data_IF_603394086636
#
_entry.id   IF_603394086636
#
_cell.length_a   1.000
_cell.length_b   1.000
_cell.length_c   1.000
_cell.angle_alpha   90.00
_cell.angle_beta   90.00
_cell.angle_gamma   90.00
#
_symmetry.space_group_name_H-M   'P 1'
#
loop_
_entity.id
_entity.type
_entity.pdbx_description
1 polymer ?
#
# COMPACT_ATOMS: atom_id res chain seq x y z
N UNK A 1 39.41 73.03 10.80
CA UNK A 1 40.58 73.11 12.41
C UNK A 1 40.05 71.09 12.30
N UNK A 2 41.19 70.45 12.39
CA UNK A 2 41.72 69.48 13.34
C UNK A 2 40.81 68.55 13.83
N UNK A 3 40.95 67.54 13.26
CA UNK A 3 42.06 66.07 13.88
C UNK A 3 41.43 65.07 14.58
N UNK A 4 40.39 64.33 14.21
CA UNK A 4 41.23 62.85 15.17
C UNK A 4 40.20 61.48 14.48
N UNK A 5 41.95 60.85 13.90
CA UNK A 5 41.73 59.71 13.30
C UNK A 5 42.69 58.95 14.33
N UNK A 6 42.27 57.29 14.29
CA UNK A 6 43.32 56.59 15.34
C UNK A 6 42.52 55.95 16.20
N UNK A 7 41.88 54.89 16.01
CA UNK A 7 42.31 53.72 17.01
C UNK A 7 41.07 52.53 16.94
N UNK A 8 41.30 51.73 15.81
CA UNK A 8 40.87 50.65 15.77
C UNK A 8 41.59 49.49 14.77
N UNK A 9 42.45 48.98 15.46
CA UNK A 9 43.44 47.87 14.57
C UNK A 9 43.82 47.49 15.57
N UNK A 10 43.56 46.26 16.43
CA UNK A 10 44.36 45.37 17.01
C UNK A 10 43.73 44.20 17.90
N UNK A 11 42.20 43.74 17.36
CA UNK A 11 41.44 42.47 17.95
C UNK A 11 41.03 41.68 16.97
N UNK A 12 41.58 41.45 16.17
CA UNK A 12 40.54 40.52 14.97
C UNK A 12 41.70 39.12 14.33
N UNK A 13 43.17 39.22 15.36
CA UNK A 13 44.01 38.42 15.21
C UNK A 13 43.70 36.78 15.79
N UNK A 14 43.21 37.17 17.55
CA UNK A 14 43.02 36.37 18.50
C UNK A 14 42.26 35.03 18.22
N UNK A 15 40.84 35.13 17.12
CA UNK A 15 39.52 34.75 17.49
C UNK A 15 39.41 33.17 16.37
N UNK A 16 40.61 33.66 15.45
CA UNK A 16 40.56 33.00 14.34
C UNK A 16 41.57 31.64 14.66
N UNK A 17 42.01 31.49 15.10
CA UNK A 17 42.90 29.87 15.49
C UNK A 17 42.58 29.36 16.61
N UNK A 18 41.36 29.75 17.59
CA UNK A 18 40.75 28.69 18.29
C UNK A 18 39.30 28.19 17.35
N UNK A 19 39.15 28.40 16.53
CA UNK A 19 38.17 27.77 15.94
C UNK A 19 38.32 26.63 14.78
N UNK A 20 39.67 26.70 14.29
CA UNK A 20 40.46 26.22 13.27
C UNK A 20 40.72 24.55 14.27
N UNK A 21 40.94 24.57 15.56
CA UNK A 21 41.43 23.10 16.23
C UNK A 21 39.76 22.78 16.90
N UNK A 22 39.02 23.35 16.61
CA UNK A 22 37.68 22.87 17.19
C UNK A 22 36.96 22.22 15.92
N UNK A 23 37.03 22.63 14.79
CA UNK A 23 36.67 22.20 13.66
C UNK A 23 37.15 20.32 13.70
N UNK A 24 38.69 20.66 13.68
CA UNK A 24 39.41 19.08 13.32
C UNK A 24 38.94 18.75 14.07
N UNK A 25 38.82 18.77 15.40
CA UNK A 25 38.37 17.45 16.33
C UNK A 25 36.75 16.92 16.14
N UNK A 26 36.25 17.80 15.69
CA UNK A 26 34.71 17.45 14.89
C UNK A 26 34.63 16.79 14.13
N UNK A 27 35.11 16.60 13.07
CA UNK A 27 35.63 16.14 11.88
C UNK A 27 36.31 14.94 12.48
N UNK A 28 36.98 14.03 12.98
CA UNK A 28 38.09 13.15 13.62
C UNK A 28 36.86 12.29 14.41
N UNK A 29 35.94 12.14 15.12
CA UNK A 29 35.25 11.47 15.38
C UNK A 29 34.00 10.45 14.81
N UNK A 30 33.78 10.91 13.58
CA UNK A 30 32.63 10.61 12.46
C UNK A 30 33.35 9.56 11.91
N UNK A 31 34.42 8.97 11.80
CA UNK A 31 34.92 7.34 10.87
C UNK A 31 35.28 6.21 11.96
N UNK A 32 34.11 5.58 12.68
CA UNK A 32 33.85 4.55 12.83
C UNK A 32 32.66 4.08 12.38
N UNK A 33 32.71 3.44 10.91
CA UNK A 33 31.65 3.09 10.54
C UNK A 33 31.10 1.61 11.56
N UNK A 34 29.97 1.33 11.56
CA UNK A 34 29.46 -0.37 12.62
C UNK A 34 30.50 -1.55 11.67
N UNK A 35 30.81 -1.88 12.78
CA UNK A 35 31.86 -3.20 12.12
C UNK A 35 30.55 -4.12 11.51
N UNK A 36 31.14 -4.99 10.42
CA UNK A 36 30.36 -5.76 9.69
C UNK A 36 30.97 -7.11 10.03
N UNK A 37 29.31 -7.85 10.83
CA UNK A 37 29.18 -8.68 11.48
C UNK A 37 28.76 -9.84 9.96
N UNK A 38 29.57 -10.01 9.38
CA UNK A 38 29.47 -11.53 8.81
C UNK A 38 28.51 -12.40 9.07
N UNK A 39 27.27 -12.28 8.72
CA UNK A 39 26.61 -13.79 8.93
C UNK A 39 26.61 -14.52 7.74
N UNK A 40 26.95 -16.25 7.30
CA UNK A 40 27.03 -17.21 6.85
C UNK A 40 25.53 -17.60 6.66
N UNK A 41 25.22 -17.64 5.28
CA UNK A 41 24.23 -18.71 4.78
C UNK A 41 22.60 -18.06 5.23
N UNK A 42 21.97 -18.02 3.92
CA UNK A 42 20.54 -18.22 4.44
C UNK A 42 19.33 -17.21 4.65
N UNK A 43 20.19 -15.66 4.42
CA UNK A 43 19.42 -14.77 5.43
C UNK A 43 19.98 -13.66 4.21
N UNK A 44 20.23 -13.80 3.27
CA UNK A 44 21.00 -12.12 2.98
C UNK A 44 19.80 -11.10 1.98
N UNK A 45 18.47 -12.03 1.94
CA UNK A 45 17.43 -10.84 0.92
C UNK A 45 16.50 -10.34 1.68
N UNK A 46 16.64 -10.96 3.08
CA UNK A 46 15.47 -9.99 4.27
C UNK A 46 16.76 -9.00 4.70
N UNK A 47 18.17 -8.84 5.07
CA UNK A 47 18.75 -7.65 5.34
C UNK A 47 18.55 -6.40 5.15
N UNK A 48 18.25 -6.43 3.82
CA UNK A 48 17.98 -4.86 3.07
C UNK A 48 16.77 -4.63 2.87
N UNK A 49 15.43 -5.50 3.80
CA UNK A 49 14.21 -4.90 3.79
C UNK A 49 14.01 -3.47 4.57
N UNK A 50 13.45 -2.99 4.85
CA UNK A 50 12.91 -1.66 5.54
C UNK A 50 12.26 -2.35 6.76
N UNK A 51 13.16 -1.94 8.33
CA UNK A 51 12.58 -1.76 9.17
C UNK A 51 11.50 -0.82 9.72
N UNK A 52 9.95 -0.97 9.54
CA UNK A 52 8.78 -0.16 9.83
C UNK A 52 8.47 -0.32 11.98
N UNK A 53 9.55 -0.98 12.50
CA UNK A 53 9.49 -0.91 13.66
C UNK A 53 7.60 -1.29 14.57
N UNK A 54 7.77 -2.51 13.58
CA UNK A 54 6.25 -3.14 14.16
C UNK A 54 6.51 -5.09 13.28
N UNK A 55 5.49 -5.30 13.75
CA UNK A 55 5.68 -7.22 13.71
C UNK A 55 5.22 -6.56 12.13
N UNK A 56 5.56 -7.55 11.35
CA UNK A 56 5.23 -7.73 9.54
C UNK A 56 5.77 -8.69 9.28
N UNK A 57 4.96 -9.49 8.02
CA UNK A 57 5.75 -11.00 7.30
C UNK A 57 4.09 -11.66 7.27
N UNK A 58 4.38 -12.82 6.90
CA UNK A 58 3.55 -14.36 6.54
C UNK A 58 3.09 -14.51 7.69
N UNK A 59 4.04 -14.37 8.50
CA UNK A 59 3.74 -15.08 10.13
C UNK A 59 2.39 -14.96 11.14
N UNK A 60 0.89 -15.63 11.25
CA UNK A 60 0.48 -15.39 11.91
C UNK A 60 0.79 -14.65 13.02
N UNK A 61 2.10 -15.24 14.01
CA UNK A 61 2.48 -14.34 15.16
C UNK A 61 2.36 -13.13 15.14
N UNK A 62 2.20 -12.34 13.98
CA UNK A 62 2.14 -10.56 13.79
C UNK A 62 0.87 -10.16 14.23
N UNK A 63 -0.36 -11.65 13.79
CA UNK A 63 -1.92 -11.07 13.55
C UNK A 63 -2.12 -11.05 15.41
N UNK A 64 -3.05 -9.59 15.81
CA UNK A 64 -3.62 -9.67 17.14
C UNK A 64 -5.12 -9.82 17.26
N UNK A 65 -5.10 -11.38 17.51
CA UNK A 65 -6.34 -12.11 17.58
C UNK A 65 -7.30 -11.20 18.62
N UNK A 66 -7.44 -10.19 18.88
CA UNK A 66 -8.20 -10.08 20.38
C UNK A 66 -9.72 -9.82 20.11
N UNK A 67 -10.75 -10.49 19.54
CA UNK A 67 -11.34 -10.90 19.04
C UNK A 67 -12.42 -9.56 18.60
N UNK A 68 -11.75 -8.44 18.44
CA UNK A 68 -12.46 -7.16 18.02
C UNK A 68 -13.39 -7.31 16.83
N UNK A 69 -13.38 -8.64 15.96
CA UNK A 69 -13.42 -8.47 14.39
C UNK A 69 -14.12 -9.96 14.26
N UNK A 70 -14.23 -10.12 15.35
CA UNK A 70 -15.13 -11.46 15.23
C UNK A 70 -16.93 -11.29 14.49
N UNK A 71 -17.46 -11.78 13.33
CA UNK A 71 -18.82 -11.33 13.00
C UNK A 71 -20.10 -12.20 14.17
N UNK A 72 -20.26 -10.77 15.03
CA UNK A 72 -21.45 -10.91 15.58
C UNK A 72 -22.44 -11.62 15.22
N UNK A 73 -23.86 -11.04 15.36
CA UNK A 73 -25.42 -11.61 14.58
C UNK A 73 -25.13 -10.78 13.57
N UNK A 74 -24.52 -9.66 13.47
CA UNK A 74 -24.93 -8.28 12.27
C UNK A 74 -24.19 -9.02 10.66
N UNK A 75 -23.29 -9.81 11.13
CA UNK A 75 -22.33 -10.49 9.90
C UNK A 75 -20.53 -9.38 9.54
N UNK A 76 -20.28 -9.76 8.26
CA UNK A 76 -19.48 -8.98 7.50
C UNK A 76 -19.55 -7.40 7.11
N UNK A 77 -18.80 -6.79 7.69
CA UNK A 77 -18.94 -5.24 6.76
C UNK A 77 -17.88 -4.43 6.52
N UNK A 78 -17.18 -3.82 5.84
CA UNK A 78 -16.49 -3.23 5.09
C UNK A 78 -16.49 -2.09 5.21
N UNK A 79 -15.86 -1.50 5.05
CA UNK A 79 -15.74 0.10 4.34
C UNK A 79 -14.54 0.58 2.96
N UNK A 80 -15.40 1.10 1.75
CA UNK A 80 -15.09 1.11 0.70
C UNK A 80 -14.46 2.50 0.81
N UNK A 81 -13.16 3.11 0.94
CA UNK A 81 -12.80 4.60 0.65
C UNK A 81 -11.89 4.48 -0.45
N UNK A 82 -12.44 6.13 -1.38
CA UNK A 82 -12.11 6.63 -3.11
C UNK A 82 -11.88 7.28 -2.87
N UNK A 83 -11.10 8.40 -1.94
CA UNK A 83 -10.80 9.90 -1.57
C UNK A 83 -9.67 10.23 -2.27
N UNK A 84 -9.76 10.94 -3.42
CA UNK A 84 -8.56 11.48 -3.96
C UNK A 84 -7.74 12.90 -3.58
N UNK A 85 -6.79 12.95 -3.58
CA UNK A 85 -6.15 14.29 -3.22
C UNK A 85 -5.09 14.81 -4.25
N UNK A 86 -5.18 14.02 -5.01
CA UNK A 86 -4.22 13.68 -6.65
C UNK A 86 -4.52 13.55 -7.37
N UNK A 87 -4.09 12.65 -8.62
CA UNK A 87 -4.80 12.06 -9.67
C UNK A 87 -5.66 11.24 -9.56
N UNK A 88 -7.13 11.51 -10.30
CA UNK A 88 -8.44 10.71 -9.97
C UNK A 88 -8.54 9.74 -10.87
N UNK A 89 -8.78 8.30 -10.96
CA UNK A 89 -9.24 7.30 -11.67
C UNK A 89 -10.51 7.89 -12.03
N UNK A 90 -10.80 7.29 -13.39
CA UNK A 90 -11.75 7.80 -14.44
C UNK A 90 -13.17 6.84 -13.58
N UNK A 91 -12.50 5.63 -13.54
CA UNK A 91 -13.24 4.56 -13.26
C UNK A 91 -13.76 4.86 -12.02
N UNK A 92 -13.07 5.65 -10.55
CA UNK A 92 -13.67 6.56 -10.07
C UNK A 92 -15.38 7.16 -9.78
N UNK A 93 -15.63 7.77 -11.29
CA UNK A 93 -16.55 8.57 -11.22
C UNK A 93 -16.49 9.82 -11.08
N UNK A 94 -17.18 10.97 -10.77
CA UNK A 94 -17.66 12.06 -10.10
C UNK A 94 -17.54 11.59 -8.42
N UNK A 95 -16.53 12.93 -8.31
CA UNK A 95 -16.15 13.23 -6.24
C UNK A 95 -17.82 12.47 -5.60
N UNK A 96 -17.58 11.93 -4.51
CA UNK A 96 -18.75 12.06 -3.85
C UNK A 96 -18.99 12.58 -2.55
N UNK A 97 -20.20 13.12 -2.09
CA UNK A 97 -20.59 14.15 -1.19
C UNK A 97 -20.18 13.85 0.08
N UNK A 98 -20.07 14.67 0.51
CA UNK A 98 -19.76 14.23 2.20
C UNK A 98 -20.48 13.16 3.16
N UNK A 99 -19.93 12.29 3.98
CA UNK A 99 -20.10 11.48 5.10
C UNK A 99 -20.15 10.59 4.86
N UNK A 100 -21.20 9.11 4.98
CA UNK A 100 -20.51 7.90 4.78
C UNK A 100 -22.39 7.35 3.33
N UNK A 101 -21.89 6.67 2.77
CA UNK A 101 -22.80 6.35 1.64
C UNK A 101 -23.52 7.39 0.91
N UNK A 102 -22.97 8.41 0.41
CA UNK A 102 -23.49 9.47 -0.24
C UNK A 102 -23.80 8.37 -1.94
N UNK A 103 -24.58 9.31 -2.53
CA UNK A 103 -25.25 8.64 -3.47
C UNK A 103 -24.32 8.40 -4.57
N UNK A 104 -24.47 7.29 -5.37
CA UNK A 104 -23.40 6.78 -6.18
C UNK A 104 -23.94 7.17 -7.97
N UNK A 105 -23.13 7.64 -8.65
CA UNK A 105 -24.00 7.96 -10.23
C UNK A 105 -23.19 5.99 -11.08
N UNK A 106 -23.98 5.53 -12.01
CA UNK A 106 -23.71 4.87 -12.39
C UNK A 106 -22.33 4.64 -13.23
N UNK A 107 -21.15 5.68 -13.45
CA UNK A 107 -20.06 6.25 -13.73
C UNK A 107 -18.88 5.56 -12.36
N UNK A 108 -19.28 6.02 -11.17
CA UNK A 108 -18.73 5.10 -9.61
C UNK A 108 -18.63 3.80 -9.93
N UNK A 109 -17.86 3.38 -11.53
CA UNK A 109 -17.83 2.03 -11.39
C UNK A 109 -17.18 1.12 -10.09
N UNK A 110 -16.44 1.88 -9.66
CA UNK A 110 -15.43 0.91 -8.19
C UNK A 110 -16.94 0.75 -7.63
N UNK A 111 -17.47 1.88 -7.04
CA UNK A 111 -18.06 1.47 -5.47
C UNK A 111 -19.53 0.64 -6.35
N UNK A 112 -20.12 0.91 -7.14
CA UNK A 112 -21.12 0.25 -7.74
C UNK A 112 -20.54 -1.52 -7.67
N UNK A 113 -19.36 -1.86 -8.07
CA UNK A 113 -18.63 -3.00 -8.15
C UNK A 113 -18.68 -3.73 -6.65
N UNK A 114 -17.90 -3.01 -6.02
CA UNK A 114 -18.15 -3.95 -4.20
C UNK A 114 -19.30 -3.31 -3.61
N UNK A 115 -19.94 -2.67 -3.93
CA UNK A 115 -21.45 -3.15 -3.45
C UNK A 115 -22.50 -4.11 -3.98
N UNK A 116 -21.87 -4.15 -5.12
CA UNK A 116 -22.35 -5.81 -5.61
C UNK A 116 -21.99 -6.65 -5.28
N UNK A 117 -20.46 -6.80 -5.43
CA UNK A 117 -20.05 -8.13 -4.43
C UNK A 117 -20.28 -8.11 -3.25
N UNK A 118 -20.40 -7.00 -2.14
CA UNK A 118 -20.84 -7.30 -1.22
C UNK A 118 -22.47 -8.08 -0.72
N UNK A 119 -23.54 -7.43 -2.12
CA UNK A 119 -25.30 -7.87 -1.85
C UNK A 119 -24.86 -9.55 -2.65
N UNK A 120 -23.85 -9.71 -3.01
CA UNK A 120 -23.84 -11.21 -4.30
C UNK A 120 -23.09 -12.19 -3.21
N UNK A 121 -22.59 -11.29 -2.41
CA UNK A 121 -21.64 -12.45 -1.61
C UNK A 121 -21.59 -12.33 0.14
N UNK A 122 -22.71 -11.58 0.58
CA UNK A 122 -23.38 -11.38 2.12
C UNK A 122 -22.41 -11.18 2.97
N UNK A 123 -21.81 -9.64 2.76
CA UNK A 123 -21.13 -8.53 3.26
C UNK A 123 -21.94 -7.56 3.02
N UNK A 124 -21.91 -6.81 3.85
CA UNK A 124 -22.25 -5.19 3.78
C UNK A 124 -21.15 -4.11 3.45
N UNK A 125 -21.13 -3.33 2.35
CA UNK A 125 -20.60 -2.31 2.26
C UNK A 125 -20.75 -0.90 2.07
N UNK A 126 -20.32 -0.28 3.54
CA UNK A 126 -20.10 1.54 3.32
C UNK A 126 -19.13 2.23 2.49
N UNK A 127 -19.35 3.10 1.86
CA UNK A 127 -18.45 3.60 0.92
C UNK A 127 -18.30 5.51 1.40
N UNK A 128 -17.48 6.06 1.37
CA UNK A 128 -16.98 7.46 1.20
C UNK A 128 -15.75 7.68 0.99
N UNK A 129 -15.76 8.85 0.58
CA UNK A 129 -14.71 9.83 0.27
C UNK A 129 -14.44 11.36 1.14
N UNK A 130 -15.48 10.75 2.33
CA UNK A 130 -15.05 11.98 3.61
C UNK A 130 -14.16 11.32 4.71
N UNK A 131 -12.89 12.29 4.75
CA UNK A 131 -12.05 11.61 5.76
C UNK A 131 -12.23 11.69 7.17
N UNK A 132 -13.48 12.43 7.58
CA UNK A 132 -13.89 12.62 8.82
C UNK A 132 -14.60 10.95 9.73
N UNK A 133 -14.92 10.44 8.30
CA UNK A 133 -15.35 8.81 8.59
C UNK A 133 -14.50 8.06 9.00
N UNK A 134 -13.64 8.36 8.70
CA UNK A 134 -11.77 7.72 9.32
C UNK A 134 -11.52 7.88 10.89
N UNK A 135 -11.68 9.35 11.07
CA UNK A 135 -11.03 9.90 11.72
C UNK A 135 -11.28 9.70 13.28
N UNK A 136 -11.74 8.49 13.78
CA UNK A 136 -11.92 7.73 15.19
C UNK A 136 -11.81 6.58 15.04
N UNK A 137 -10.94 5.74 16.06
CA UNK A 137 -10.91 4.09 16.00
C UNK A 137 -12.46 3.53 15.99
N UNK A 138 -13.19 4.64 17.13
CA UNK A 138 -14.51 3.50 17.20
C UNK A 138 -15.59 3.35 16.02
N UNK A 139 -15.14 4.73 14.87
CA UNK A 139 -15.83 4.29 13.51
C UNK A 139 -15.59 2.90 12.93
N UNK A 140 -13.77 2.79 12.55
CA UNK A 140 -13.39 1.61 12.00
C UNK A 140 -13.57 0.48 12.66
N UNK A 141 -14.00 0.33 14.46
CA UNK A 141 -13.88 -0.80 14.58
C UNK A 141 -14.95 -1.53 14.33
N UNK A 142 -15.71 -0.75 13.65
CA UNK A 142 -17.55 -1.32 13.15
C UNK A 142 -16.89 -2.35 11.86
N UNK A 143 -16.00 -2.11 11.28
CA UNK A 143 -15.75 -3.00 9.54
C UNK A 143 -14.79 -3.78 10.05
N UNK A 144 -15.00 -5.18 9.38
CA UNK A 144 -13.99 -6.44 9.27
C UNK A 144 -12.64 -5.93 9.04
N UNK A 145 -13.06 -5.13 7.22
CA UNK A 145 -11.98 -4.81 6.59
C UNK A 145 -11.85 -3.11 6.35
N UNK A 146 -11.11 -2.29 5.67
CA UNK A 146 -11.34 -0.83 5.30
C UNK A 146 -10.34 -1.51 4.36
N UNK A 147 -10.84 -0.72 3.07
CA UNK A 147 -10.82 -1.22 1.60
C UNK A 147 -10.02 0.40 1.00
N UNK A 148 -8.96 0.34 0.88
CA UNK A 148 -8.78 1.58 -0.02
C UNK A 148 -8.26 1.38 -1.13
N UNK A 149 -9.65 1.86 -2.43
CA UNK A 149 -9.24 1.46 -3.78
C UNK A 149 -9.26 2.89 -4.59
N UNK A 150 -7.74 2.52 -5.51
CA UNK A 150 -7.82 4.00 -6.32
C UNK A 150 -7.86 5.58 -5.66
N UNK A 151 -7.42 5.36 -4.44
CA UNK A 151 -6.76 6.76 -3.52
C UNK A 151 -5.50 6.96 -3.94
N UNK A 152 -5.30 8.64 -3.69
CA UNK A 152 -4.26 8.83 -4.11
C UNK A 152 -4.06 10.45 -3.34
N UNK A 153 -2.33 10.39 -3.38
CA UNK A 153 -2.04 11.57 -2.43
C UNK A 153 -2.37 11.51 -1.02
N UNK A 154 -2.36 12.26 -0.20
CA UNK A 154 -2.22 12.82 1.29
C UNK A 154 -4.17 12.78 1.70
N UNK A 155 -4.36 11.17 1.18
CA UNK A 155 -5.83 10.97 1.24
C UNK A 155 -6.66 10.90 2.97
N UNK A 156 -5.13 10.88 3.87
CA UNK A 156 -5.53 10.79 5.32
C UNK A 156 -5.31 12.22 6.15
N UNK A 157 -5.85 12.46 7.00
CA UNK A 157 -5.16 13.94 7.73
C UNK A 157 -5.18 13.25 9.16
N UNK A 158 -4.37 13.49 10.15
CA UNK A 158 -3.84 12.69 11.22
C UNK A 158 -4.30 12.41 12.08
N UNK A 159 -5.97 12.78 12.07
CA UNK A 159 -7.00 12.23 13.08
C UNK A 159 -7.30 10.47 12.41
N UNK A 160 -7.74 10.20 10.66
CA UNK A 160 -7.10 9.36 10.15
C UNK A 160 -6.62 8.49 10.14
N UNK A 161 -5.27 8.96 10.41
CA UNK A 161 -3.79 8.03 10.10
C UNK A 161 -3.66 7.74 11.58
N UNK A 162 -4.23 8.24 12.70
CA UNK A 162 -4.02 7.91 13.70
C UNK A 162 -5.07 6.70 14.24
N UNK A 163 -6.18 6.49 13.12
CA UNK A 163 -7.29 5.96 13.69
C UNK A 163 -6.87 4.59 13.03
N UNK A 164 -6.34 4.63 11.78
CA UNK A 164 -6.59 3.70 10.81
C UNK A 164 -4.75 3.00 11.71
N UNK A 165 -4.17 3.59 11.58
CA UNK A 165 -2.82 2.64 12.45
C UNK A 165 -3.26 2.08 14.12
N UNK A 166 -4.31 2.70 14.36
CA UNK A 166 -5.29 1.84 16.09
C UNK A 166 -5.86 1.16 15.18
N UNK A 167 -6.94 1.02 14.27
CA UNK A 167 -7.57 0.13 13.68
C UNK A 167 -6.86 -1.37 13.40
N UNK A 168 -5.95 -1.15 12.24
CA UNK A 168 -4.91 -2.42 12.11
C UNK A 168 -4.26 -2.83 13.11
N UNK A 169 -3.37 -2.19 14.24
CA UNK A 169 -3.47 -2.85 15.45
C UNK A 169 -4.13 -3.42 16.39
N UNK A 170 -5.38 -3.27 16.25
CA UNK A 170 -6.26 -3.88 17.00
C UNK A 170 -7.05 -4.86 16.08
N UNK A 171 -6.19 -5.59 14.97
CA UNK A 171 -6.21 -6.99 14.17
C UNK A 171 -7.43 -7.03 13.31
N UNK A 172 -7.46 -5.22 12.55
CA UNK A 172 -8.71 -5.30 11.87
C UNK A 172 -7.90 -5.28 10.05
N UNK A 173 -8.85 -5.60 9.23
CA UNK A 173 -8.47 -5.61 7.88
C UNK A 173 -8.45 -4.93 7.06
N UNK A 174 -7.38 -4.75 5.86
CA UNK A 174 -7.17 -3.85 4.68
C UNK A 174 -7.14 -4.77 3.59
N UNK A 175 -7.67 -3.89 2.54
CA UNK A 175 -7.39 -4.27 0.95
C UNK A 175 -6.97 -2.87 0.25
N UNK A 176 -5.89 -2.82 -0.10
CA UNK A 176 -5.14 -1.97 -0.68
C UNK A 176 -5.34 -2.36 -2.17
N UNK A 177 -5.93 -1.67 -3.32
CA UNK A 177 -6.36 -1.65 -4.47
C UNK A 177 -5.71 -0.27 -5.67
N UNK A 178 -4.90 -1.33 -6.78
CA UNK A 178 -4.42 -0.02 -7.55
C UNK A 178 -3.92 1.14 -7.04
N UNK A 179 -4.06 2.10 -7.01
CA UNK A 179 -3.84 3.48 -6.67
C UNK A 179 -3.61 3.64 -5.41
N UNK A 180 -4.18 2.52 -4.34
CA UNK A 180 -3.82 2.88 -2.87
C UNK A 180 -2.14 2.79 -2.97
N UNK A 181 -1.56 2.22 -3.73
CA UNK A 181 0.13 2.84 -3.64
C UNK A 181 0.75 3.97 -3.92
N UNK A 182 -0.07 4.77 -4.85
CA UNK A 182 -0.27 5.86 -4.89
C UNK A 182 -0.48 7.03 -4.00
N UNK A 183 -0.66 6.53 -2.38
CA UNK A 183 -1.55 7.48 -1.62
C UNK A 183 -0.13 7.51 -0.35
N UNK A 184 -0.54 8.38 0.70
CA UNK A 184 0.55 8.50 1.76
C UNK A 184 1.82 8.44 1.84
N UNK A 185 2.70 8.46 0.71
CA UNK A 185 3.99 9.01 0.70
C UNK A 185 4.64 8.84 1.61
N UNK A 186 4.43 9.88 2.41
CA UNK A 186 4.86 10.78 3.15
C UNK A 186 5.08 10.08 4.70
N UNK A 187 4.51 8.81 4.48
CA UNK A 187 3.92 8.37 6.09
C UNK A 187 4.20 6.44 5.92
N UNK A 188 5.62 6.33 6.46
CA UNK A 188 6.60 4.98 6.18
C UNK A 188 5.86 3.61 7.06
N UNK A 189 4.96 3.97 8.07
CA UNK A 189 3.91 3.25 8.29
C UNK A 189 2.96 2.40 7.46
N UNK A 190 2.19 3.43 6.65
CA UNK A 190 1.31 2.83 5.40
C UNK A 190 2.33 2.23 4.28
N UNK A 191 3.35 2.72 3.93
CA UNK A 191 4.53 1.97 3.39
C UNK A 191 4.46 0.83 3.63
N UNK A 192 5.12 0.42 4.65
CA UNK A 192 5.09 -1.07 5.41
C UNK A 192 3.47 -1.58 5.24
N UNK A 193 2.08 -1.06 5.20
CA UNK A 193 1.23 -1.39 5.29
C UNK A 193 0.70 -2.08 4.19
N UNK A 194 1.56 -1.68 3.36
CA UNK A 194 1.42 -1.86 1.66
C UNK A 194 2.57 -3.12 0.42
N UNK A 195 3.05 -3.21 2.32
CA UNK A 195 4.06 -4.23 2.01
C UNK A 195 5.54 -3.75 1.64
N UNK A 196 5.75 -2.64 2.01
CA UNK A 196 7.08 -1.99 1.96
C UNK A 196 7.13 -1.77 0.53
N UNK A 197 5.94 -0.97 -0.17
CA UNK A 197 5.98 -0.70 -1.45
C UNK A 197 5.32 0.48 -1.70
N UNK A 198 5.77 1.03 -2.61
CA UNK A 198 4.80 2.61 -3.22
C UNK A 198 5.04 2.48 -4.80
N UNK A 199 3.74 3.04 -5.17
CA UNK A 199 3.72 3.33 -6.87
C UNK A 199 5.37 4.61 -6.89
N UNK A 200 5.74 4.02 -8.08
CA UNK A 200 7.17 4.82 -8.57
C UNK A 200 6.56 5.25 -10.27
N UNK A 201 6.41 4.33 -11.16
CA UNK A 201 6.05 4.30 -12.72
C UNK A 201 5.54 3.42 -12.70
N UNK A 202 4.98 3.61 -14.15
CA UNK A 202 4.19 2.24 -15.12
C UNK A 202 4.46 2.25 -16.47
N UNK A 203 4.56 1.82 -17.33
CA UNK A 203 4.57 1.47 -18.69
C UNK A 203 3.32 1.82 -19.31
N UNK A 204 2.54 1.76 -20.82
CA UNK A 204 1.81 2.01 -21.22
C UNK A 204 0.88 0.77 -20.57
N UNK A 205 -0.41 1.13 -20.42
CA UNK A 205 -1.45 -0.10 -20.11
C UNK A 205 -1.43 -0.74 -21.67
N UNK A 206 -1.58 -2.04 -21.12
CA UNK A 206 -1.41 -3.01 -22.01
C UNK A 206 -1.53 -4.52 -21.51
N UNK A 207 -2.28 -5.36 -22.50
CA UNK A 207 -2.37 -6.65 -22.18
C UNK A 207 -0.98 -7.81 -21.52
N UNK A 208 -1.11 -8.44 -20.43
CA UNK A 208 0.28 -9.17 -20.14
C UNK A 208 -0.76 -10.52 -19.70
N UNK A 209 -0.11 -11.45 -19.18
CA UNK A 209 -0.29 -12.38 -18.74
C UNK A 209 0.50 -12.23 -17.30
N UNK A 210 -1.14 -12.72 -16.08
CA UNK A 210 -1.00 -13.03 -14.70
C UNK A 210 -0.57 -14.47 -14.46
N UNK A 211 0.16 -14.82 -13.22
CA UNK A 211 0.91 -15.98 -12.94
C UNK A 211 0.68 -15.94 -11.78
N UNK A 212 -0.39 -16.87 -11.16
CA UNK A 212 -0.44 -17.09 -9.79
C UNK A 212 0.49 -18.03 -9.36
N UNK A 213 1.16 -17.43 -8.40
CA UNK A 213 2.41 -17.99 -7.82
C UNK A 213 2.12 -19.01 -6.10
N UNK A 214 1.23 -18.71 -5.59
CA UNK A 214 0.78 -19.06 -4.54
C UNK A 214 -1.11 -19.25 -4.29
N UNK A 215 -1.55 -20.43 -3.22
CA UNK A 215 -2.64 -20.02 -3.48
C UNK A 215 -2.76 -20.69 -1.96
N UNK A 216 -2.12 -20.02 -1.18
CA UNK A 216 -2.32 -20.25 0.20
C UNK A 216 -2.91 -18.80 0.70
N UNK A 217 -3.88 -18.11 -0.30
CA UNK A 217 -5.22 -17.19 0.18
C UNK A 217 -6.74 -17.23 -0.73
N UNK A 218 -7.74 -17.33 -0.12
CA UNK A 218 -8.54 -17.37 -0.63
C UNK A 218 -8.70 -16.23 -1.86
N UNK A 219 -7.97 -15.19 -2.36
CA UNK A 219 -8.25 -14.40 -3.66
C UNK A 219 -7.44 -15.07 -4.60
N UNK A 220 -6.47 -16.25 -4.50
CA UNK A 220 -6.13 -17.43 -5.82
C UNK A 220 -6.37 -18.65 -5.47
N UNK A 221 -6.56 -19.07 -4.94
CA UNK A 221 -7.10 -20.56 -4.38
C UNK A 221 -8.01 -21.29 -5.78
N UNK A 222 -8.85 -20.28 -6.28
CA UNK A 222 -9.88 -20.99 -7.32
C UNK A 222 -9.80 -20.66 -8.54
N UNK A 223 -8.47 -19.65 -8.63
CA UNK A 223 -8.24 -19.15 -9.73
C UNK A 223 -7.29 -20.01 -10.98
N UNK A 224 -7.60 -19.67 -12.28
CA UNK A 224 -6.20 -20.43 -13.25
C UNK A 224 -4.72 -19.96 -12.81
N UNK A 225 -4.04 -21.10 -13.27
CA UNK A 225 -2.40 -20.96 -13.26
C UNK A 225 -2.24 -20.08 -13.67
N UNK A 226 -2.45 -19.37 -14.96
CA UNK A 226 -2.59 -17.86 -15.68
C UNK A 226 -3.94 -17.53 -16.36
N UNK A 227 -3.63 -15.88 -16.30
CA UNK A 227 -4.91 -15.59 -17.32
C UNK A 227 -4.43 -13.75 -17.58
N UNK A 228 -4.55 -13.82 -19.20
CA UNK A 228 -4.33 -12.58 -19.48
C UNK A 228 -5.43 -11.63 -18.76
N UNK A 229 -4.68 -10.21 -18.93
CA UNK A 229 -5.53 -8.99 -18.33
C UNK A 229 -4.65 -8.21 -19.08
N UNK A 230 -5.41 -6.93 -18.97
CA UNK A 230 -5.03 -5.62 -19.41
C UNK A 230 -4.78 -4.36 -18.33
N UNK A 231 -3.75 -4.03 -17.82
CA UNK A 231 -3.65 -3.09 -17.17
C UNK A 231 -2.67 -2.09 -17.23
N UNK A 232 -2.04 -1.34 -16.45
CA UNK A 232 -0.94 -0.54 -16.04
C UNK A 232 0.06 -0.89 -14.66
N UNK A 233 0.64 -1.66 -15.49
CA UNK A 233 2.13 -2.76 -15.17
C UNK A 233 2.88 -1.95 -13.90
N UNK A 234 2.30 -1.86 -12.51
CA UNK A 234 2.87 -0.53 -11.59
C UNK A 234 4.32 -1.37 -11.29
N UNK A 235 5.42 -0.37 -11.67
CA UNK A 235 6.90 -0.73 -11.15
C UNK A 235 6.78 0.16 -9.95
N UNK A 236 7.41 -0.59 -8.71
CA UNK A 236 7.20 -0.47 -6.97
C UNK A 236 8.44 0.01 -6.48
N UNK A 237 8.87 1.17 -5.80
CA UNK A 237 9.74 1.56 -5.53
C UNK A 237 9.64 2.20 -3.62
N UNK A 238 9.95 1.05 -2.73
CA UNK A 238 10.63 -0.21 -2.65
C UNK A 238 10.06 -0.93 -3.18
N UNK A 239 10.06 -2.08 -3.67
CA UNK A 239 9.80 -3.32 -4.13
C UNK A 239 8.89 -3.86 -2.73
N UNK A 240 7.95 -4.92 -2.74
CA UNK A 240 7.31 -5.07 -1.55
C UNK A 240 8.01 -6.15 -1.11
N UNK A 241 8.55 -6.72 0.36
CA UNK A 241 9.49 -7.43 1.08
C UNK A 241 8.70 -8.24 2.47
N UNK A 242 9.32 -8.89 2.41
CA UNK A 242 8.70 -10.09 4.11
C UNK A 242 6.70 -10.27 3.95
N UNK A 243 6.82 -10.41 2.05
CA UNK A 243 5.27 -10.38 2.11
C UNK A 243 5.01 -11.73 1.50
N UNK A 244 3.87 -12.40 1.48
CA UNK A 244 3.65 -13.76 0.89
C UNK A 244 3.19 -13.17 -0.97
N UNK A 245 3.53 -13.29 -2.62
CA UNK A 245 3.67 -12.84 -3.12
C UNK A 245 2.69 -13.95 -3.63
N UNK A 246 1.10 -13.57 -4.38
CA UNK A 246 0.25 -14.41 -4.93
C UNK A 246 0.41 -14.40 -6.13
N UNK A 247 0.54 -13.24 -6.76
CA UNK A 247 0.54 -13.34 -8.55
C UNK A 247 1.40 -12.28 -8.82
N UNK A 248 1.91 -12.63 -9.78
CA UNK A 248 2.89 -11.76 -10.82
C UNK A 248 2.36 -11.16 -12.13
N UNK A 249 2.77 -10.49 -13.19
CA UNK A 249 2.82 -10.37 -14.00
C UNK A 249 4.12 -11.29 -14.94
N UNK A 250 4.17 -11.82 -16.12
CA UNK A 250 4.82 -12.42 -16.85
C UNK A 250 5.98 -11.11 -17.82
N UNK A 251 6.56 -10.75 -17.25
CA UNK A 251 6.89 -9.52 -18.28
C UNK A 251 7.31 -9.73 -20.03
N UNK A 252 7.46 -11.12 -19.95
CA UNK A 252 8.19 -11.42 -20.99
C UNK A 252 6.68 -11.23 -22.53
N UNK A 253 5.50 -11.48 -21.51
CA UNK A 253 4.25 -11.20 -22.50
C UNK A 253 3.37 -9.80 -22.68
N UNK A 254 4.76 -9.13 -22.44
CA UNK A 254 3.98 -7.47 -22.63
C UNK A 254 4.95 -6.63 -24.10
N UNK A 255 4.25 -6.46 -24.83
CA UNK A 255 4.59 -5.95 -25.91
C UNK A 255 5.51 -4.90 -25.96
N UNK A 256 5.16 -3.97 -24.77
CA UNK A 256 5.51 -2.93 -24.98
C UNK A 256 6.37 -2.40 -23.99
N UNK A 257 7.34 -3.39 -22.82
CA UNK A 257 7.98 -3.66 -22.19
C UNK A 257 6.89 -3.06 -21.09
N UNK A 258 7.85 -2.84 -19.41
CA UNK A 258 7.80 -2.77 -18.35
C UNK A 258 7.76 -1.10 -18.05
N UNK A 259 9.03 -0.08 -18.77
CA UNK A 259 9.58 1.08 -18.56
C UNK A 259 8.87 2.00 -18.43
N UNK A 260 8.83 2.57 -17.38
CA UNK A 260 7.72 3.67 -17.01
C UNK A 260 8.31 5.18 -17.44
N UNK A 261 7.78 6.16 -17.60
CA UNK A 261 8.01 7.78 -17.84
C UNK A 261 9.29 8.34 -16.44
N UNK A 262 9.88 7.02 -15.26
CA UNK A 262 10.68 7.65 -14.62
C UNK A 262 11.99 6.45 -15.07
N UNK A 263 11.66 5.58 -15.98
CA UNK A 263 12.77 4.93 -16.44
C UNK A 263 12.79 3.58 -15.61
N UNK A 264 11.86 3.41 -15.05
CA UNK A 264 12.10 1.89 -13.69
C UNK A 264 12.03 0.95 -14.87
N UNK A 265 13.04 0.01 -14.59
CA UNK A 265 13.45 -1.13 -15.96
C UNK A 265 13.00 -2.55 -15.88
N UNK A 266 11.62 -2.35 -14.65
CA UNK A 266 10.70 -3.26 -14.28
C UNK A 266 11.45 -4.32 -13.36
N UNK A 267 10.58 -5.06 -12.47
CA UNK A 267 10.75 -6.50 -11.76
C UNK A 267 11.25 -8.19 -12.27
N UNK A 268 11.34 -7.93 -13.65
CA UNK A 268 12.13 -9.52 -14.14
C UNK A 268 11.30 -10.01 -13.82
N UNK A 269 11.03 -11.68 -13.37
CA UNK A 269 10.24 -12.43 -13.47
C UNK A 269 9.57 -12.46 -12.14
N UNK A 270 9.90 -11.72 -11.55
CA UNK A 270 9.65 -11.11 -9.98
C UNK A 270 8.82 -10.08 -9.77
N UNK A 271 7.83 -10.11 -10.90
CA UNK A 271 6.91 -8.58 -10.94
C UNK A 271 5.51 -8.72 -10.54
N UNK A 272 5.97 -8.36 -8.81
CA UNK A 272 4.51 -8.95 -8.38
C UNK A 272 3.36 -8.39 -8.56
N UNK A 273 2.16 -8.55 -8.73
CA UNK A 273 0.83 -7.96 -9.20
C UNK A 273 -0.27 -7.89 -7.94
N UNK A 274 -0.20 -9.32 -6.68
CA UNK A 274 -0.77 -9.38 -5.52
C UNK A 274 0.07 -9.57 -5.05
N UNK A 275 0.18 -9.27 -3.11
CA UNK A 275 0.65 -10.59 -2.15
C UNK A 275 -0.18 -10.03 -0.93
N UNK A 276 0.35 -10.53 0.05
CA UNK A 276 -0.61 -10.29 1.46
C UNK A 276 0.63 -10.35 2.69
N UNK A 277 0.43 -10.16 3.76
CA UNK A 277 0.97 -9.93 5.27
C UNK A 277 0.15 -9.97 6.27
N UNK A 278 0.51 -10.16 7.39
CA UNK A 278 0.47 -9.61 8.54
C UNK A 278 1.10 -8.33 8.74
N UNK A 279 0.76 -7.32 9.35
CA UNK A 279 1.08 -6.32 9.52
C UNK A 279 0.57 -5.25 10.66
N UNK A 280 1.72 -4.91 11.73
CA UNK A 280 1.50 -4.09 13.18
C UNK A 280 0.06 -4.82 13.64
N UNK A 281 -0.47 -6.06 13.62
CA UNK A 281 -1.48 -7.07 14.13
C UNK A 281 -2.95 -6.95 13.16
N UNK A 282 -2.74 -6.45 12.36
CA UNK A 282 -3.84 -6.47 11.06
C UNK A 282 -3.17 -7.31 10.35
N UNK A 283 -4.24 -7.53 8.90
CA UNK A 283 -4.32 -8.88 7.76
C UNK A 283 -4.39 -7.65 7.07
N UNK A 284 -3.34 -7.39 5.84
CA UNK A 284 -3.18 -6.51 4.88
C UNK A 284 -3.09 -7.45 3.34
N UNK A 285 -3.89 -7.39 1.93
CA UNK A 285 -4.31 -8.12 1.55
C UNK A 285 -4.11 -6.76 0.43
N UNK A 286 -2.92 -7.36 -1.02
CA UNK A 286 -2.80 -5.91 -1.64
C UNK A 286 -2.88 -6.30 -2.93
N UNK A 287 -3.32 -5.72 -4.13
CA UNK A 287 -2.94 -5.66 -5.57
C UNK A 287 -2.71 -4.34 -6.29
N UNK A 288 -2.06 -4.43 -6.93
CA UNK A 288 -1.72 -3.41 -8.31
C UNK A 288 -2.62 -2.80 -8.88
N UNK A 289 -3.61 -3.99 -9.07
CA UNK A 289 -4.46 -4.46 -10.98
C UNK A 289 -5.77 -3.32 -10.57
N UNK A 290 -6.61 -3.19 -11.50
CA UNK A 290 -7.84 -2.35 -11.45
C UNK A 290 -7.61 -1.19 -11.94
N UNK A 291 -6.94 -0.45 -13.15
CA UNK A 291 -6.93 0.68 -13.97
C UNK A 291 -7.99 0.64 -14.45
N UNK A 292 -8.31 -0.01 -15.46
CA UNK A 292 -9.60 -0.09 -16.17
C UNK A 292 -11.18 -0.18 -15.53
N UNK A 293 -12.26 0.88 -16.50
CA UNK A 293 -13.67 0.41 -15.59
C UNK A 293 -13.86 -1.26 -16.50
N UNK A 294 -13.62 -1.69 -17.61
CA UNK A 294 -13.71 -2.85 -18.03
C UNK A 294 -13.07 -4.20 -16.97
N UNK A 295 -12.34 -3.81 -16.14
CA UNK A 295 -12.09 -5.09 -14.68
C UNK A 295 -13.24 -4.83 -14.17
N UNK A 296 -14.55 -4.39 -14.41
CA UNK A 296 -15.57 -4.23 -13.10
C UNK A 296 -16.91 -4.58 -14.08
N UNK A 297 -16.46 -4.76 -15.34
CA UNK A 297 -17.67 -5.81 -16.04
C UNK A 297 -17.82 -6.83 -15.52
N UNK A 298 -18.71 -7.35 -15.99
CA UNK A 298 -19.36 -9.09 -15.92
C UNK A 298 -20.03 -9.20 -17.32
N UNK A 299 -20.37 -8.70 -18.14
CA UNK A 299 -20.30 -9.17 -19.95
C UNK A 299 -19.65 -10.04 -20.32
N UNK A 300 -18.54 -10.10 -20.01
CA UNK A 300 -17.50 -10.76 -20.36
C UNK A 300 -16.79 -10.05 -21.29
N UNK A 301 -17.26 -8.88 -21.69
CA UNK A 301 -16.10 -7.74 -22.59
C UNK A 301 -14.90 -7.78 -22.73
N UNK A 302 -14.31 -7.41 -21.31
CA UNK A 302 -13.09 -7.12 -20.64
C UNK A 302 -12.61 -8.77 -20.29
N UNK A 303 -11.25 -9.28 -20.97
CA UNK A 303 -10.52 -9.68 -20.89
C UNK A 303 -9.91 -10.44 -19.38
N UNK A 304 -10.45 -11.23 -18.98
CA UNK A 304 -9.85 -11.29 -17.19
C UNK A 304 -10.72 -10.63 -16.33
N UNK A 305 -11.17 -9.69 -16.38
CA UNK A 305 -12.25 -9.35 -15.84
C UNK A 305 -12.88 -9.83 -14.55
N UNK A 306 -13.31 -11.50 -14.46
CA UNK A 306 -14.06 -12.26 -13.70
C UNK A 306 -12.92 -12.88 -13.29
N UNK A 307 -11.97 -12.97 -13.16
CA UNK A 307 -10.68 -13.57 -12.80
C UNK A 307 -10.38 -12.62 -11.42
N UNK A 308 -10.33 -11.55 -12.25
CA UNK A 308 -9.43 -10.12 -11.64
C UNK A 308 -10.69 -9.93 -10.20
N UNK A 309 -12.25 -10.05 -10.46
CA UNK A 309 -12.87 -9.80 -9.89
C UNK A 309 -13.07 -10.93 -8.55
N UNK A 310 -12.80 -12.17 -8.66
CA UNK A 310 -13.18 -13.33 -8.41
C UNK A 310 -11.53 -13.05 -7.03
N UNK A 311 -10.25 -12.19 -7.61
CA UNK A 311 -9.33 -11.97 -6.52
C UNK A 311 -9.59 -11.21 -6.11
N UNK A 312 -10.33 -9.90 -6.44
CA UNK A 312 -10.60 -8.82 -5.13
C UNK A 312 -11.42 -9.51 -4.48
N UNK A 313 -12.48 -10.02 -4.69
CA UNK A 313 -13.65 -10.80 -3.90
C UNK A 313 -12.87 -11.67 -2.26
N UNK A 314 -11.91 -12.66 -3.09
CA UNK A 314 -11.12 -12.96 -1.97
C UNK A 314 -10.08 -12.95 -1.09
N UNK A 315 -9.28 -11.53 -1.66
CA UNK A 315 -9.14 -10.42 -1.03
C UNK A 315 -9.29 -9.78 -0.08
N UNK A 316 -10.70 -9.25 -0.49
CA UNK A 316 -11.73 -8.71 0.47
C UNK A 316 -12.11 -9.86 1.59
N UNK A 317 -12.65 -11.18 1.32
CA UNK A 317 -12.63 -12.04 2.12
C UNK A 317 -11.76 -12.71 3.40
N UNK A 318 -10.71 -12.53 2.55
CA UNK A 318 -9.38 -13.07 3.39
C UNK A 318 -9.17 -11.76 4.81
N UNK A 319 -9.06 -10.85 3.76
CA UNK A 319 -8.68 -9.45 4.84
C UNK A 319 -9.83 -9.32 5.93
N UNK A 320 -10.73 -9.57 5.80
CA UNK A 320 -11.53 -9.12 7.12
C UNK A 320 -12.15 -10.97 8.05
N UNK A 321 -11.14 -11.72 7.53
CA UNK A 321 -10.83 -13.08 8.22
C UNK A 321 -12.44 -13.73 8.20
N UNK A 322 -12.64 -14.10 7.07
CA UNK A 322 -13.92 -14.83 6.64
C UNK A 322 -13.28 -15.61 5.83
N UNK A 323 -12.48 -15.97 5.37
CA UNK A 323 -11.67 -16.75 4.52
C UNK A 323 -10.08 -16.98 4.77
N UNK A 324 -9.44 -18.09 4.11
CA UNK A 324 -8.17 -18.53 4.38
C UNK A 324 -7.22 -17.22 4.17
N UNK A 325 -6.71 -16.58 5.04
CA UNK A 325 -5.76 -15.28 4.74
C UNK A 325 -4.61 -15.75 4.90
N UNK A 326 -3.49 -15.69 3.90
CA UNK A 326 -1.77 -15.64 3.66
C UNK A 326 -1.56 -16.77 4.39
N UNK A 327 -1.48 -18.00 4.34
CA UNK A 327 -1.45 -19.03 5.16
C UNK A 327 0.00 -19.56 4.79
N UNK A 328 0.80 -19.81 5.38
CA UNK A 328 2.02 -20.62 5.63
C UNK A 328 1.98 -21.22 4.90
N UNK A 329 2.70 -21.98 4.20
CA UNK A 329 3.29 -23.66 3.26
C UNK A 329 3.83 -24.52 4.06
#
# INVERSE_FOLDING_TARGET
MRSRARTAVSVVAAAGATLLVALAAFFGLQRQGPAEHASTGAGAQELGAPDYGVCRGVSARCYHDWGNFSPATDGYRVLLYTRTAGPRHAHLGPALGAGLNPALADTNVVQNAVVRMGAEHGFTVDWTEDVTQLSTPARLFRYNAVIFHSTSRDALDDAAQTSLRQYIRGGGGFAGIHNAFGTEYNWPWYEGLLGGANFYDHGPEQRGEVVVRSRHDASTSGLPARWAFTDEWYNLVPAPSKVRVLATVDESTLAEGVTGGQGHPGHGRNHPVAWCQYYDGGRAWLTTLGHDAGAFTTDGSFPGAEQFQDMVLGGIESAMGRSPFCRAD
#
